data_IF_167003773306
#
_entry.id   IF_167003773306
#
_cell.length_a   1.000
_cell.length_b   1.000
_cell.length_c   1.000
_cell.angle_alpha   90.00
_cell.angle_beta   90.00
_cell.angle_gamma   90.00
#
_symmetry.space_group_name_H-M   'P 1'
#
loop_
_entity.id
_entity.type
_entity.pdbx_description
1 polymer ?
#
# COMPACT_ATOMS: atom_id res chain seq x y z
N UNK A 1 -24.71 -25.73 -0.95
CA UNK A 1 -23.53 -25.80 0.22
C UNK A 1 -22.06 -26.25 -0.26
N UNK A 2 -21.44 -25.06 -0.27
CA UNK A 2 -20.61 -24.07 0.37
C UNK A 2 -19.42 -24.89 0.92
N UNK A 3 -18.42 -24.61 0.25
CA UNK A 3 -17.00 -24.15 0.56
C UNK A 3 -16.10 -23.83 -0.52
N UNK A 4 -15.09 -22.47 -0.22
CA UNK A 4 -13.73 -22.12 0.02
C UNK A 4 -12.90 -22.88 -1.87
N UNK A 5 -12.71 -22.22 -2.43
CA UNK A 5 -12.11 -21.63 -3.82
C UNK A 5 -11.32 -20.46 -3.65
N UNK A 6 -10.42 -19.88 -2.44
CA UNK A 6 -9.70 -19.00 -2.68
C UNK A 6 -8.23 -19.19 -1.49
N UNK A 7 -7.25 -19.97 -2.22
CA UNK A 7 -5.96 -20.13 -2.37
C UNK A 7 -5.37 -19.95 -3.84
N UNK A 8 -5.39 -18.91 -4.61
CA UNK A 8 -4.79 -18.37 -5.47
C UNK A 8 -3.28 -17.52 -4.94
N UNK A 9 -2.05 -17.65 -4.90
CA UNK A 9 -1.48 -16.25 -5.05
C UNK A 9 -1.34 -15.23 -5.63
N UNK A 10 -1.74 -14.24 -4.64
CA UNK A 10 -2.15 -12.82 -5.21
C UNK A 10 -1.38 -12.31 -4.60
N UNK A 11 0.13 -11.61 -5.94
CA UNK A 11 0.65 -10.56 -5.51
C UNK A 11 0.42 -8.77 -6.02
N UNK A 12 0.04 -8.01 -5.21
CA UNK A 12 -1.09 -6.95 -5.46
C UNK A 12 0.25 -5.74 -5.80
N UNK A 13 -0.07 -4.65 -6.60
CA UNK A 13 1.31 -4.13 -6.91
C UNK A 13 0.32 -2.79 -6.34
N UNK A 14 0.87 -2.01 -5.12
CA UNK A 14 0.29 -0.78 -4.99
C UNK A 14 1.68 0.57 -5.43
N UNK A 15 0.85 1.12 -6.35
CA UNK A 15 1.67 2.32 -7.06
C UNK A 15 1.51 3.69 -6.49
N UNK A 16 1.67 3.42 -4.76
CA UNK A 16 2.57 5.16 -4.33
C UNK A 16 3.60 4.36 -3.83
N UNK A 17 5.09 4.90 -4.99
CA UNK A 17 6.32 4.68 -4.92
C UNK A 17 6.54 3.27 -2.87
N UNK A 18 6.30 2.53 -3.35
CA UNK A 18 6.50 1.10 -2.28
C UNK A 18 6.13 -0.49 -2.46
N UNK A 19 6.00 -1.63 -2.81
CA UNK A 19 5.55 -2.83 -3.18
C UNK A 19 5.30 -3.04 -1.34
N UNK A 20 4.58 -3.82 -0.85
CA UNK A 20 4.15 -5.35 -0.48
C UNK A 20 2.75 -5.45 0.22
N UNK A 21 2.70 -6.85 0.34
CA UNK A 21 1.30 -7.56 0.63
C UNK A 21 1.21 -7.28 2.22
N UNK A 22 -0.14 -6.96 2.96
CA UNK A 22 -0.54 -7.11 4.40
C UNK A 22 -1.51 -7.87 5.03
N UNK A 23 -1.61 -8.30 6.28
CA UNK A 23 -2.85 -8.32 6.80
C UNK A 23 -2.77 -7.84 8.24
N UNK A 24 -4.40 -7.60 8.66
CA UNK A 24 -4.67 -5.94 8.91
C UNK A 24 -4.53 -5.70 10.46
N UNK A 25 -5.00 -4.40 10.72
CA UNK A 25 -5.30 -3.48 12.66
C UNK A 25 -4.81 -2.17 12.33
N UNK A 26 -5.70 -1.45 12.39
CA UNK A 26 -5.42 -0.27 13.51
C UNK A 26 -5.12 1.13 12.55
N UNK A 27 -6.16 2.13 12.76
CA UNK A 27 -6.67 3.91 12.71
C UNK A 27 -5.70 4.47 12.94
N UNK A 28 -4.94 5.95 12.30
CA UNK A 28 -5.66 6.70 12.68
C UNK A 28 -4.58 8.36 11.74
N UNK A 29 -5.03 9.04 11.93
CA UNK A 29 -5.09 10.54 10.61
C UNK A 29 -3.54 11.06 10.69
N UNK A 30 -2.97 12.38 10.17
CA UNK A 30 -3.77 13.15 9.01
C UNK A 30 -2.86 13.83 7.76
N UNK A 31 -2.69 14.54 6.92
CA UNK A 31 -1.94 15.37 6.65
C UNK A 31 -1.37 15.52 4.94
N UNK A 32 -1.85 16.24 4.29
CA UNK A 32 -1.60 16.50 2.87
C UNK A 32 0.00 16.72 2.67
N UNK A 33 0.77 16.00 1.48
CA UNK A 33 1.48 16.80 0.98
C UNK A 33 1.44 16.32 -0.33
N UNK A 34 1.03 18.32 -0.89
CA UNK A 34 0.57 17.92 -2.60
C UNK A 34 1.71 17.92 -3.18
N UNK A 35 2.15 17.21 -3.62
CA UNK A 35 3.29 16.91 -4.88
C UNK A 35 2.77 17.01 -6.19
N UNK A 36 2.71 17.85 -6.93
CA UNK A 36 1.76 17.81 -8.51
C UNK A 36 3.98 16.47 -9.21
N UNK A 37 3.01 15.61 -9.19
CA UNK A 37 4.16 14.21 -9.77
C UNK A 37 4.38 14.79 -11.22
N UNK A 38 5.24 15.31 -11.74
CA UNK A 38 5.37 16.53 -13.65
C UNK A 38 5.76 14.49 -14.14
N UNK A 39 5.03 15.57 -15.36
CA UNK A 39 4.40 14.83 -16.90
C UNK A 39 5.76 13.35 -17.11
N UNK A 40 6.90 13.75 -16.70
CA UNK A 40 7.81 12.30 -17.21
C UNK A 40 8.09 11.37 -16.52
N UNK A 41 8.11 12.05 -15.13
CA UNK A 41 7.65 10.34 -13.96
C UNK A 41 6.15 9.46 -14.58
N UNK A 42 5.66 10.00 -15.01
CA UNK A 42 4.56 8.87 -14.88
C UNK A 42 4.81 7.71 -16.26
N UNK A 43 5.54 7.69 -17.31
CA UNK A 43 5.91 6.87 -18.23
C UNK A 43 6.80 5.83 -17.33
N UNK A 44 7.78 6.34 -16.57
CA UNK A 44 8.73 5.62 -15.47
C UNK A 44 8.23 4.36 -15.16
N UNK A 45 6.47 4.84 -14.47
CA UNK A 45 6.02 3.92 -13.64
C UNK A 45 4.65 2.58 -14.36
N UNK A 46 4.85 3.22 -15.75
CA UNK A 46 4.05 1.87 -16.64
C UNK A 46 5.36 0.96 -16.90
N UNK A 47 6.65 1.64 -17.40
CA UNK A 47 7.82 0.85 -17.47
C UNK A 47 7.83 0.01 -16.45
N UNK A 48 8.17 0.32 -15.11
CA UNK A 48 8.31 -0.10 -13.84
C UNK A 48 7.27 -1.63 -13.89
N UNK A 49 5.95 -1.05 -13.77
CA UNK A 49 4.95 -2.13 -13.82
C UNK A 49 5.35 -3.47 -15.16
N UNK A 50 5.50 -3.07 -16.43
CA UNK A 50 5.76 -3.58 -17.19
C UNK A 50 7.21 -4.84 -17.02
N UNK A 51 8.21 -4.08 -16.24
CA UNK A 51 9.48 -4.76 -16.14
C UNK A 51 9.29 -5.81 -14.85
N UNK A 52 8.23 -5.53 -13.36
CA UNK A 52 7.82 -6.20 -12.69
C UNK A 52 7.08 -7.37 -13.32
N UNK A 53 5.95 -7.27 -13.57
CA UNK A 53 4.76 -8.01 -14.29
C UNK A 53 6.07 -8.89 -15.07
N UNK A 54 6.96 -9.02 -15.90
CA UNK A 54 7.44 -9.70 -17.11
C UNK A 54 8.22 -10.68 -15.80
N UNK A 55 9.14 -10.01 -14.79
CA UNK A 55 10.08 -10.88 -14.51
C UNK A 55 9.11 -11.63 -13.14
N UNK A 56 8.14 -11.47 -12.36
CA UNK A 56 6.94 -12.08 -11.92
C UNK A 56 6.35 -13.14 -12.74
N UNK A 57 6.30 -12.89 -13.82
CA UNK A 57 5.75 -13.66 -14.88
C UNK A 57 6.84 -14.99 -15.06
N UNK A 58 8.14 -14.87 -15.49
CA UNK A 58 9.04 -16.06 -15.36
C UNK A 58 8.76 -16.36 -14.40
N UNK A 59 8.96 -16.39 -13.52
CA UNK A 59 8.92 -17.15 -12.07
C UNK A 59 7.37 -18.18 -11.54
N UNK A 60 6.31 -17.69 -11.93
CA UNK A 60 5.17 -17.45 -12.09
C UNK A 60 3.92 -17.32 -12.73
N UNK A 61 4.12 -17.97 -14.11
CA UNK A 61 3.34 -17.85 -15.14
C UNK A 61 1.76 -17.45 -15.49
N UNK A 62 1.09 -18.03 -13.94
CA UNK A 62 -0.38 -18.07 -13.90
C UNK A 62 -0.59 -17.22 -12.78
N UNK A 63 0.52 -16.26 -12.56
CA UNK A 63 0.32 -15.19 -11.25
C UNK A 63 -0.88 -14.17 -12.10
N UNK A 64 -1.84 -13.83 -11.00
CA UNK A 64 -3.06 -13.00 -10.75
C UNK A 64 -1.70 -11.12 -10.16
N UNK A 65 -1.98 -10.39 -11.61
CA UNK A 65 -1.35 -9.17 -10.84
C UNK A 65 -2.59 -8.34 -11.00
N UNK A 66 -2.76 -7.25 -9.92
CA UNK A 66 -3.67 -6.07 -9.53
C UNK A 66 -3.12 -5.07 -9.42
N UNK A 67 -3.12 -3.95 -9.78
CA UNK A 67 -2.47 -2.56 -9.79
C UNK A 67 -3.57 -1.70 -8.63
N UNK A 68 -3.30 -1.22 -7.79
CA UNK A 68 -4.37 -0.45 -6.83
C UNK A 68 -2.77 1.17 -6.39
N UNK A 69 -4.48 1.90 -7.18
CA UNK A 69 -3.47 3.22 -7.09
C UNK A 69 -4.65 4.56 -6.54
N UNK A 70 -4.11 5.61 -6.57
CA UNK A 70 -4.97 6.82 -6.11
C UNK A 70 -5.47 6.88 -7.55
N UNK A 71 -6.42 8.29 -7.57
CA UNK A 71 -7.02 8.76 -8.56
C UNK A 71 -5.84 9.85 -9.65
N UNK A 72 -4.61 10.36 -8.86
CA UNK A 72 -3.15 10.66 -10.04
C UNK A 72 -2.75 9.88 -10.90
N UNK A 73 -3.45 8.22 -10.58
CA UNK A 73 -2.69 7.08 -11.49
C UNK A 73 -3.60 6.94 -12.48
N UNK A 74 -5.00 6.95 -12.86
CA UNK A 74 -6.03 7.17 -13.32
C UNK A 74 -5.86 7.62 -14.73
N UNK A 75 -5.30 7.72 -15.84
CA UNK A 75 -4.90 7.61 -16.85
C UNK A 75 -5.10 7.08 -17.77
N UNK A 76 -6.11 7.29 -19.09
CA UNK A 76 -6.36 6.08 -20.09
C UNK A 76 -4.91 5.45 -20.64
N UNK A 77 -4.30 6.44 -21.13
CA UNK A 77 -2.84 5.52 -21.57
C UNK A 77 -2.77 4.62 -20.15
N UNK A 78 -2.41 4.49 -19.30
CA UNK A 78 -2.37 3.64 -17.96
C UNK A 78 -3.17 2.31 -18.03
N UNK A 79 -4.29 2.79 -18.15
CA UNK A 79 -5.46 2.06 -18.01
C UNK A 79 -5.34 0.93 -19.53
N UNK A 80 -5.31 1.21 -20.82
CA UNK A 80 -4.91 0.67 -21.84
C UNK A 80 -3.85 -0.34 -21.78
N UNK A 81 -2.77 -0.10 -21.03
CA UNK A 81 -1.53 -0.84 -21.27
C UNK A 81 -1.81 -1.82 -19.81
N UNK A 82 -2.40 -1.71 -18.94
CA UNK A 82 -2.56 -2.78 -18.17
C UNK A 82 -3.80 -4.03 -18.51
N UNK A 83 -4.56 -3.32 -19.51
CA UNK A 83 -5.42 -4.19 -20.00
C UNK A 83 -4.77 -5.02 -21.12
N UNK A 84 -3.89 -4.25 -22.12
CA UNK A 84 -2.76 -4.73 -23.42
C UNK A 84 -1.76 -5.82 -22.17
N UNK A 85 -1.66 -5.53 -20.73
CA UNK A 85 -0.81 -6.38 -20.06
C UNK A 85 -1.22 -7.43 -19.45
N UNK A 86 -2.73 -8.05 -19.80
CA UNK A 86 -4.26 -8.79 -18.82
C UNK A 86 -3.48 -8.41 -17.21
N UNK A 87 -3.38 -6.99 -17.00
CA UNK A 87 -3.19 -6.90 -15.44
C UNK A 87 -4.21 -6.24 -15.09
N UNK A 88 -4.58 -6.45 -13.94
CA UNK A 88 -6.64 -6.05 -13.51
C UNK A 88 -5.57 -4.52 -12.70
N UNK A 89 -6.61 -3.76 -12.45
CA UNK A 89 -6.47 -2.89 -11.84
C UNK A 89 -8.06 -2.28 -10.66
N UNK A 90 -7.98 -1.49 -9.75
CA UNK A 90 -8.45 -1.20 -9.02
C UNK A 90 -8.26 0.26 -8.55
N UNK A 91 -8.66 1.29 -9.76
CA UNK A 91 -7.81 2.76 -9.02
C UNK A 91 -8.66 3.97 -8.63
N UNK A 92 -8.33 4.59 -8.06
CA UNK A 92 -9.65 5.90 -7.46
C UNK A 92 -9.72 6.74 -8.73
N UNK A 93 -11.18 7.34 -9.17
CA UNK A 93 -11.11 8.28 -10.17
C UNK A 93 -11.49 9.39 -10.03
N UNK A 94 -10.70 10.97 -10.15
CA UNK A 94 -11.07 12.09 -9.50
C UNK A 94 -13.03 12.37 -10.10
N UNK A 95 -13.29 13.49 -9.11
CA UNK A 95 -14.62 14.01 -9.60
C UNK A 95 -14.92 14.93 -10.39
N UNK A 96 -15.45 14.47 -10.93
CA UNK A 96 -16.42 15.11 -12.33
C UNK A 96 -17.68 15.10 -12.53
N UNK A 97 -18.14 16.48 -12.74
CA UNK A 97 -19.52 16.72 -13.07
C UNK A 97 -20.71 15.42 -13.60
N UNK A 98 -19.86 14.82 -15.14
CA UNK A 98 -20.75 13.57 -15.10
C UNK A 98 -20.93 12.65 -14.33
N UNK A 99 -19.45 12.19 -13.71
CA UNK A 99 -19.68 11.36 -12.66
C UNK A 99 -21.03 11.57 -11.02
N UNK A 100 -20.85 12.96 -11.39
CA UNK A 100 -21.90 13.18 -10.10
C UNK A 100 -23.45 13.18 -10.37
N UNK A 101 -23.51 13.71 -11.66
CA UNK A 101 -24.49 13.71 -12.26
C UNK A 101 -25.20 12.06 -12.41
N UNK A 102 -24.27 10.87 -12.69
CA UNK A 102 -24.81 9.79 -12.53
C UNK A 102 -25.13 9.34 -11.45
N UNK A 103 -24.64 9.92 -10.08
CA UNK A 103 -25.13 9.61 -9.24
C UNK A 103 -26.36 10.61 -8.19
N UNK A 104 -26.27 11.61 -8.64
CA UNK A 104 -27.44 12.64 -8.30
C UNK A 104 -28.55 12.30 -7.74
N UNK A 105 -29.33 11.31 -8.17
CA UNK A 105 -30.75 10.90 -7.14
C UNK A 105 -29.78 9.92 -6.20
N UNK A 106 -28.83 9.17 -6.31
CA UNK A 106 -28.84 8.54 -4.97
C UNK A 106 -28.10 8.98 -4.06
N UNK A 107 -27.82 10.41 -4.27
CA UNK A 107 -27.26 11.48 -3.16
C UNK A 107 -27.83 12.29 -2.25
N UNK A 108 -29.70 12.33 -3.71
CA UNK A 108 -30.61 13.07 -2.99
C UNK A 108 -31.15 11.90 -2.02
N UNK A 109 -31.83 10.84 -2.05
CA UNK A 109 -32.24 10.01 -1.41
C UNK A 109 -31.29 9.66 -0.13
N UNK A 110 -29.69 9.47 -0.27
CA UNK A 110 -29.09 9.62 0.96
C UNK A 110 -29.56 11.16 2.15
N UNK A 111 -28.98 11.83 1.51
CA UNK A 111 -29.93 13.11 2.17
C UNK A 111 -30.60 13.28 2.82
N UNK A 112 -32.00 12.66 2.35
CA UNK A 112 -33.36 12.41 2.80
C UNK A 112 -33.35 11.50 3.58
N UNK A 113 -32.80 10.39 3.72
CA UNK A 113 -32.63 9.28 4.83
C UNK A 113 -31.76 10.08 5.86
N UNK A 114 -30.85 10.71 5.48
CA UNK A 114 -29.86 11.73 6.84
C UNK A 114 -30.90 12.19 8.06
N UNK A 115 -31.78 13.08 6.86
CA UNK A 115 -32.72 14.22 7.73
C UNK A 115 -33.61 13.36 8.58
N UNK A 116 -33.93 12.38 7.92
CA UNK A 116 -34.62 11.64 8.19
C UNK A 116 -34.63 10.82 9.94
N UNK A 117 -33.08 10.07 9.38
CA UNK A 117 -32.85 9.43 10.69
C UNK A 117 -31.34 9.83 11.66
N UNK A 118 -31.15 11.39 11.15
CA UNK A 118 -29.81 11.83 11.85
C UNK A 118 -28.92 11.03 11.96
N UNK A 119 -28.86 10.04 11.09
CA UNK A 119 -27.70 9.14 11.82
C UNK A 119 -26.31 8.48 10.06
N UNK A 120 -25.63 8.93 10.01
CA UNK A 120 -24.82 8.80 8.53
C UNK A 120 -25.21 7.38 7.68
N UNK A 121 -25.67 8.15 6.65
CA UNK A 121 -25.94 7.22 5.47
C UNK A 121 -24.95 6.53 4.50
N UNK A 122 -24.85 5.46 4.11
CA UNK A 122 -23.40 5.09 2.93
C UNK A 122 -24.20 4.00 2.17
N UNK A 123 -24.03 4.33 0.74
CA UNK A 123 -24.31 3.54 -0.38
C UNK A 123 -23.09 3.23 -1.15
N UNK A 124 -22.86 2.08 -1.37
CA UNK A 124 -21.88 1.70 -2.40
C UNK A 124 -22.82 0.92 -3.75
N UNK A 125 -22.56 1.76 -5.15
CA UNK A 125 -23.07 1.21 -6.47
C UNK A 125 -22.47 1.26 -7.27
N UNK A 126 -22.48 0.81 -8.50
CA UNK A 126 -21.53 0.85 -9.61
C UNK A 126 -22.53 1.28 -10.72
N UNK A 127 -22.10 1.45 -12.01
CA UNK A 127 -22.13 1.87 -12.98
C UNK A 127 -20.85 2.20 -14.26
N UNK A 128 -21.42 1.69 -15.52
CA UNK A 128 -20.58 1.77 -16.50
C UNK A 128 -19.96 3.31 -16.87
N UNK A 129 -18.86 3.55 -17.10
CA UNK A 129 -18.22 4.85 -17.26
C UNK A 129 -17.27 5.59 -18.39
N UNK A 130 -17.40 6.06 -19.41
CA UNK A 130 -16.51 6.19 -20.03
C UNK A 130 -15.85 8.07 -20.00
N UNK A 131 -14.89 7.95 -19.97
CA UNK A 131 -14.58 9.74 -20.40
C UNK A 131 -14.34 9.75 -21.52
N UNK A 132 -14.62 11.51 -22.17
CA UNK A 132 -14.39 11.34 -23.39
C UNK A 132 -12.84 11.30 -24.24
N UNK A 133 -12.01 10.86 -23.12
CA UNK A 133 -10.41 10.72 -23.59
C UNK A 133 -10.30 9.02 -23.48
N UNK A 134 -11.24 8.41 -23.34
CA UNK A 134 -11.21 6.66 -23.09
C UNK A 134 -11.50 6.33 -24.37
N UNK A 135 -11.37 5.11 -24.84
CA UNK A 135 -11.81 4.38 -25.85
C UNK A 135 -12.71 3.23 -25.83
N UNK A 136 -13.15 3.32 -24.54
CA UNK A 136 -14.02 1.58 -23.87
C UNK A 136 -14.60 2.37 -22.48
N UNK A 137 -15.95 2.09 -22.31
CA UNK A 137 -17.07 2.02 -21.46
C UNK A 137 -15.99 1.28 -20.07
N UNK A 138 -15.73 1.43 -19.05
CA UNK A 138 -15.46 1.12 -17.98
C UNK A 138 -16.07 0.70 -16.46
N UNK A 139 -15.94 -0.33 -15.76
CA UNK A 139 -17.05 -0.39 -14.76
C UNK A 139 -16.41 0.65 -13.41
N UNK A 140 -16.94 1.63 -13.08
CA UNK A 140 -17.06 2.42 -12.45
C UNK A 140 -17.79 1.83 -11.03
N UNK A 141 -17.34 2.08 -9.78
CA UNK A 141 -17.75 2.11 -8.15
C UNK A 141 -18.12 3.46 -7.76
N UNK A 142 -19.21 3.62 -7.32
CA UNK A 142 -19.46 4.38 -6.77
C UNK A 142 -19.50 4.33 -4.93
N UNK A 143 -18.95 4.68 -3.98
CA UNK A 143 -19.33 5.07 -2.86
C UNK A 143 -19.87 6.54 -2.47
N UNK A 144 -21.17 6.84 -2.10
CA UNK A 144 -21.25 7.69 -1.73
C UNK A 144 -21.35 7.97 0.14
N UNK A 145 -21.58 9.13 0.64
CA UNK A 145 -21.80 8.75 1.83
C UNK A 145 -22.80 10.27 2.54
N UNK A 146 -23.71 10.47 3.30
CA UNK A 146 -24.27 11.21 3.93
C UNK A 146 -23.94 11.35 5.19
N UNK A 147 -23.45 12.62 5.82
CA UNK A 147 -23.14 12.93 6.87
C UNK A 147 -22.83 14.44 7.86
N UNK A 148 -23.07 14.73 8.48
CA UNK A 148 -22.61 16.04 8.84
C UNK A 148 -22.47 16.93 8.38
N UNK A 149 -21.33 16.70 7.37
CA UNK A 149 -20.27 17.62 6.74
C UNK A 149 -20.91 17.84 5.12
N UNK A 150 -21.98 17.29 4.90
CA UNK A 150 -22.82 16.99 3.96
C UNK A 150 -22.26 15.86 2.29
N UNK A 151 -22.37 15.98 1.69
CA UNK A 151 -22.05 14.34 0.57
C UNK A 151 -20.45 14.65 -0.14
N UNK A 152 -20.00 13.36 0.39
CA UNK A 152 -18.69 12.59 0.24
C UNK A 152 -18.40 11.77 -0.30
N UNK A 153 -19.10 11.69 -2.39
CA UNK A 153 -18.94 10.83 -3.20
C UNK A 153 -17.39 10.31 -3.64
N UNK A 154 -16.98 9.42 -3.77
CA UNK A 154 -15.69 8.57 -3.73
C UNK A 154 -15.69 7.63 -4.89
N UNK A 155 -15.09 7.67 -6.37
CA UNK A 155 -15.05 7.27 -7.52
C UNK A 155 -13.85 6.47 -7.46
N UNK A 156 -14.28 4.58 -7.90
CA UNK A 156 -12.73 3.57 -8.38
C UNK A 156 -13.31 3.31 -9.15
N UNK A 157 -12.64 3.35 -10.29
CA UNK A 157 -12.69 2.03 -11.93
C UNK A 157 -11.77 1.19 -11.33
N UNK A 158 -12.73 -0.25 -11.70
CA UNK A 158 -12.01 -1.65 -11.70
C UNK A 158 -11.90 -2.18 -13.12
N UNK A 159 -10.92 -3.20 -13.37
CA UNK A 159 -11.33 -4.61 -14.32
C UNK A 159 -12.08 -5.50 -14.06
N UNK A 160 -12.18 -5.69 -12.38
CA UNK A 160 -12.27 -6.90 -11.49
C UNK A 160 -13.80 -6.80 -12.01
N UNK A 161 -14.01 -8.21 -11.57
CA UNK A 161 -15.92 -8.30 -11.64
C UNK A 161 -16.33 -8.70 -9.95
N UNK A 162 -17.24 -9.25 -9.79
CA UNK A 162 -17.51 -9.24 -8.10
C UNK A 162 -17.91 -7.99 -7.81
N UNK A 163 -18.85 -8.78 -6.22
CA UNK A 163 -19.24 -7.60 -5.61
C UNK A 163 -18.35 -5.93 -5.16
N UNK A 164 -19.67 -4.89 -5.52
CA UNK A 164 -18.72 -4.12 -5.48
C UNK A 164 -18.43 -3.49 -4.21
N UNK A 165 -19.07 -3.67 -3.20
CA UNK A 165 -18.91 -3.44 -1.74
C UNK A 165 -17.73 -4.12 -1.10
N UNK A 166 -17.27 -5.33 -1.71
CA UNK A 166 -16.07 -5.94 -1.25
C UNK A 166 -15.19 -5.72 -1.57
N UNK A 167 -15.10 -5.14 -2.96
CA UNK A 167 -13.77 -4.85 -4.25
C UNK A 167 -13.49 -3.25 -3.49
N UNK A 168 -14.59 -2.32 -3.46
CA UNK A 168 -14.18 -1.41 -2.51
C UNK A 168 -13.62 -1.42 -1.49
N UNK A 169 -14.07 -2.02 -0.01
CA UNK A 169 -13.57 -2.00 1.29
C UNK A 169 -12.65 -3.33 1.58
N UNK A 170 -12.47 -4.59 1.09
CA UNK A 170 -11.51 -5.18 0.89
C UNK A 170 -10.29 -4.94 0.26
N UNK A 171 -10.24 -4.34 -0.86
CA UNK A 171 -9.46 -4.58 -2.15
C UNK A 171 -8.81 -2.94 -1.87
N UNK A 172 -9.86 -1.70 -1.92
CA UNK A 172 -9.25 -0.45 -2.84
C UNK A 172 -9.35 0.29 -1.17
N UNK A 173 -9.83 -0.07 -0.35
CA UNK A 173 -9.49 0.59 1.09
C UNK A 173 -8.30 0.34 1.83
N UNK A 174 -7.72 -0.88 1.27
CA UNK A 174 -6.36 -1.70 1.81
C UNK A 174 -5.53 -0.41 1.38
N UNK A 175 -5.37 0.16 0.15
CA UNK A 175 -4.59 1.57 -0.23
C UNK A 175 -4.09 2.07 1.28
N UNK A 176 -4.92 2.58 2.22
CA UNK A 176 -4.65 2.98 3.03
C UNK A 176 -3.11 2.48 3.79
N UNK A 177 -2.99 1.36 4.14
CA UNK A 177 -1.68 0.52 4.48
C UNK A 177 -1.00 0.46 3.62
N UNK A 178 -0.13 0.74 2.73
CA UNK A 178 0.57 0.64 1.97
C UNK A 178 1.29 2.60 1.93
N UNK A 179 0.53 3.42 2.50
CA UNK A 179 0.95 5.02 2.69
C UNK A 179 1.13 4.77 4.01
N UNK A 180 0.79 3.92 4.90
CA UNK A 180 1.40 3.96 6.84
C UNK A 180 2.48 3.76 6.36
N UNK A 181 3.08 2.42 5.45
CA UNK A 181 4.03 1.88 5.45
C UNK A 181 5.72 2.95 4.82
N UNK A 182 4.96 4.07 4.21
CA UNK A 182 5.99 4.45 3.19
C UNK A 182 5.77 5.64 4.39
N UNK A 183 5.36 5.69 4.72
CA UNK A 183 5.41 6.56 6.74
C UNK A 183 6.46 5.96 7.45
N UNK A 184 6.50 4.91 7.12
CA UNK A 184 7.24 4.01 8.85
C UNK A 184 8.09 3.88 8.21
N UNK A 185 8.63 3.56 6.77
CA UNK A 185 10.26 3.93 5.94
C UNK A 185 10.79 5.21 6.12
N UNK A 186 9.85 6.33 6.11
CA UNK A 186 10.36 7.39 6.27
C UNK A 186 10.89 7.92 6.94
N UNK A 187 10.35 7.82 8.28
CA UNK A 187 10.21 8.22 9.54
C UNK A 187 11.10 7.48 10.56
N UNK A 188 10.93 6.06 10.68
CA UNK A 188 11.88 5.13 11.67
C UNK A 188 12.78 4.61 10.71
N UNK A 189 12.94 4.62 9.69
CA UNK A 189 14.50 4.75 8.58
C UNK A 189 14.87 5.96 7.87
N UNK A 190 15.43 6.53 8.77
CA UNK A 190 15.73 7.91 8.12
C UNK A 190 15.23 7.93 6.71
N UNK A 191 14.13 7.38 6.00
CA UNK A 191 14.38 7.78 4.41
C UNK A 191 13.67 9.56 3.72
N UNK A 192 13.76 10.45 5.26
CA UNK A 192 13.86 11.68 4.49
C UNK A 192 14.68 12.77 5.13
N UNK A 193 15.77 11.76 5.74
CA UNK A 193 17.44 12.24 5.65
C UNK A 193 17.84 12.36 4.20
N UNK A 194 17.57 13.22 3.87
CA UNK A 194 18.30 13.70 2.38
C UNK A 194 19.24 14.86 2.51
N UNK A 195 20.59 14.79 3.26
CA UNK A 195 21.10 15.71 3.64
C UNK A 195 22.68 15.77 2.67
N UNK A 196 22.89 14.69 2.01
CA UNK A 196 24.24 15.28 1.07
C UNK A 196 23.55 16.28 0.20
N UNK A 197 24.83 16.08 -0.42
CA UNK A 197 24.88 17.56 -1.58
C UNK A 197 24.13 17.31 -2.78
N UNK A 198 24.78 15.95 -3.10
CA UNK A 198 24.98 15.06 -4.75
C UNK A 198 23.30 13.99 -4.61
N UNK A 199 22.67 14.43 -5.45
CA UNK A 199 21.06 13.81 -5.61
C UNK A 199 21.52 12.30 -5.90
N UNK A 200 22.46 11.73 -6.28
CA UNK A 200 23.07 10.48 -6.48
C UNK A 200 23.02 9.66 -4.95
N UNK A 201 23.52 10.67 -4.46
CA UNK A 201 23.88 9.96 -2.78
C UNK A 201 22.70 9.85 -2.09
N UNK A 202 21.54 10.86 -2.06
CA UNK A 202 20.03 10.91 -1.79
C UNK A 202 19.90 9.93 -2.13
N UNK A 203 19.44 9.22 -3.80
CA UNK A 203 18.37 8.62 -3.91
C UNK A 203 19.35 7.32 -3.19
N UNK A 204 20.83 6.70 -3.35
CA UNK A 204 21.02 5.63 -2.61
C UNK A 204 20.58 5.65 -1.63
N UNK A 205 20.76 6.64 -0.37
CA UNK A 205 20.39 6.64 0.82
C UNK A 205 19.00 5.77 0.98
N UNK A 206 17.51 6.81 0.04
CA UNK A 206 16.88 6.10 -0.24
C UNK A 206 16.24 4.73 -0.50
N UNK A 207 16.97 4.06 -1.39
CA UNK A 207 16.97 2.86 -1.50
C UNK A 207 18.00 1.60 -0.68
N UNK A 208 18.67 2.11 0.56
CA UNK A 208 19.24 1.42 1.33
C UNK A 208 18.53 1.91 2.88
N UNK A 209 17.62 2.82 2.63
CA UNK A 209 16.03 2.82 3.51
C UNK A 209 15.33 1.97 3.68
N UNK A 210 14.70 2.39 1.90
CA UNK A 210 13.48 0.98 1.50
C UNK A 210 14.31 -0.71 1.60
N UNK A 211 15.45 -0.90 1.46
CA UNK A 211 15.57 -2.14 1.67
C UNK A 211 16.24 -2.51 3.37
N UNK A 212 16.23 -1.36 3.94
CA UNK A 212 16.16 -1.78 5.71
C UNK A 212 14.68 -1.85 5.86
N UNK A 213 13.93 -0.99 5.23
CA UNK A 213 12.31 -1.18 5.81
C UNK A 213 12.10 -2.63 5.47
N UNK A 214 12.18 -3.35 4.28
CA UNK A 214 12.26 -4.42 3.57
C UNK A 214 12.38 -5.93 4.61
N UNK A 215 13.62 -5.71 5.08
CA UNK A 215 14.57 -6.44 6.04
C UNK A 215 13.20 -6.58 7.46
N UNK A 216 13.03 -5.43 7.69
CA UNK A 216 12.49 -5.15 9.29
C UNK A 216 11.26 -5.99 8.66
N UNK A 217 10.56 -5.95 7.85
CA UNK A 217 9.53 -6.74 7.73
C UNK A 217 9.65 -8.20 7.80
N UNK A 218 10.43 -8.51 7.14
CA UNK A 218 10.84 -10.21 7.01
C UNK A 218 11.02 -10.63 8.16
N UNK A 219 12.21 -10.07 9.18
CA UNK A 219 12.36 -9.89 10.85
C UNK A 219 11.31 -10.77 11.15
N UNK A 220 10.06 -9.56 11.22
CA UNK A 220 8.71 -9.30 12.14
C UNK A 220 8.14 -10.45 11.53
N UNK A 221 7.87 -10.64 10.11
CA UNK A 221 7.03 -11.94 9.58
C UNK A 221 7.48 -13.33 10.50
N UNK A 222 8.90 -13.40 10.12
CA UNK A 222 9.57 -14.89 9.30
C UNK A 222 9.90 -15.18 11.44
N UNK A 223 10.82 -14.11 12.06
CA UNK A 223 11.28 -14.37 13.17
C UNK A 223 11.24 -13.63 14.45
N UNK A 224 9.86 -12.93 14.30
CA UNK A 224 9.11 -12.54 15.83
C UNK A 224 7.66 -12.70 16.08
N UNK A 225 7.30 -13.81 15.03
CA UNK A 225 5.87 -13.83 15.33
C UNK A 225 5.85 -14.97 17.06
N UNK A 226 5.02 -14.23 17.28
CA UNK A 226 4.34 -14.92 18.66
C UNK A 226 5.18 -14.44 20.06
N UNK A 227 6.22 -13.22 19.38
CA UNK A 227 6.93 -13.22 20.14
C UNK A 227 5.97 -11.23 20.75
N UNK A 228 6.27 -10.69 21.73
CA UNK A 228 5.99 -9.31 22.08
C UNK A 228 6.20 -8.54 21.02
N UNK A 229 7.25 -8.35 19.98
CA UNK A 229 7.57 -7.97 19.07
C UNK A 229 7.12 -8.30 17.46
N UNK A 230 5.47 -9.26 17.53
CA UNK A 230 5.05 -9.76 16.27
C UNK A 230 4.24 -8.35 15.99
N UNK A 231 3.56 -7.41 16.25
CA UNK A 231 3.22 -6.14 15.93
C UNK A 231 3.74 -5.09 16.17
N UNK A 232 5.31 -5.07 16.52
CA UNK A 232 5.75 -3.38 17.00
C UNK A 232 6.21 -2.97 16.05
N UNK A 233 6.00 -1.16 15.78
CA UNK A 233 6.68 -0.79 14.68
C UNK A 233 8.17 -0.94 14.25
N UNK A 234 8.78 -0.10 13.48
CA UNK A 234 9.84 -0.58 12.98
C UNK A 234 10.83 0.32 13.60
N UNK A 235 10.48 0.93 14.41
CA UNK A 235 11.63 2.14 15.41
C UNK A 235 11.50 1.37 16.39
N UNK A 236 10.54 0.67 16.97
CA UNK A 236 9.88 -0.03 18.37
C UNK A 236 11.49 -1.41 17.92
N UNK A 237 10.91 -2.09 17.03
CA UNK A 237 12.21 -3.27 16.74
C UNK A 237 13.62 -2.55 16.35
N UNK A 238 13.67 -1.53 15.72
CA UNK A 238 15.03 -0.94 15.71
C UNK A 238 15.84 -0.56 17.19
N UNK A 239 14.88 0.09 18.23
CA UNK A 239 15.51 0.58 19.35
C UNK A 239 15.28 -1.08 20.24
N UNK A 240 14.62 -1.35 20.83
CA UNK A 240 14.70 -2.51 21.50
C UNK A 240 15.06 -3.85 21.01
N UNK A 241 15.27 -3.95 20.01
CA UNK A 241 16.05 -5.51 19.32
C UNK A 241 16.70 -5.11 19.07
N UNK A 242 17.53 -4.30 18.01
CA UNK A 242 18.73 -4.17 17.53
C UNK A 242 19.85 -2.87 18.16
N UNK A 243 19.28 -2.38 18.88
CA UNK A 243 20.00 -0.88 19.50
C UNK A 243 20.22 -1.67 20.87
N UNK A 244 21.47 -2.99 20.79
CA UNK A 244 22.40 -3.53 21.67
C UNK A 244 23.83 -3.04 22.50
N UNK A 245 23.74 -2.60 23.22
CA UNK A 245 25.06 -1.82 24.03
C UNK A 245 25.88 -3.32 23.82
N UNK A 246 27.31 -3.03 23.07
CA UNK A 246 28.24 -4.11 23.27
C UNK A 246 29.75 -3.32 22.87
N UNK A 247 30.61 -4.46 23.78
CA UNK A 247 31.63 -4.02 23.52
C UNK A 247 32.71 -4.64 22.60
N UNK A 248 33.67 -3.94 22.06
CA UNK A 248 34.02 -4.44 20.32
C UNK A 248 35.41 -4.95 20.98
N UNK A 249 35.47 -6.04 20.84
CA UNK A 249 37.36 -6.51 20.95
C UNK A 249 37.68 -6.27 19.95
N UNK A 250 39.24 -5.77 19.45
CA UNK A 250 39.97 -6.03 18.24
C UNK A 250 41.20 -6.36 18.57
N UNK A 251 41.43 -7.56 17.93
CA UNK A 251 42.90 -8.17 17.64
C UNK A 251 43.24 -7.47 16.02
N UNK A 252 44.46 -7.53 15.88
CA UNK A 252 45.03 -7.73 14.76
C UNK A 252 44.27 -8.49 13.42
N UNK A 253 43.77 -9.87 13.51
CA UNK A 253 42.89 -10.58 12.59
C UNK A 253 41.45 -10.54 12.62
N UNK A 254 40.87 -9.88 14.41
CA UNK A 254 39.43 -10.00 14.10
C UNK A 254 38.69 -8.75 15.05
N UNK A 255 37.61 -8.65 14.92
CA UNK A 255 36.57 -7.79 15.29
C UNK A 255 35.79 -8.63 16.19
N UNK A 256 35.85 -8.72 17.33
CA UNK A 256 34.75 -9.60 18.03
C UNK A 256 33.82 -8.38 18.48
N UNK A 257 32.08 -8.08 18.42
CA UNK A 257 31.41 -7.63 18.83
C UNK A 257 30.98 -8.35 19.91
N UNK A 258 30.74 -8.01 21.34
CA UNK A 258 30.44 -8.63 22.90
C UNK A 258 29.40 -7.51 22.92
N UNK A 259 28.10 -8.48 22.54
CA UNK A 259 26.84 -7.90 23.13
C UNK A 259 26.07 -8.45 24.50
N UNK A 260 25.70 -7.02 25.20
CA UNK A 260 25.06 -7.41 26.94
C UNK A 260 24.81 -8.20 26.87
N UNK A 261 25.21 -8.69 28.14
CA UNK A 261 24.19 -10.16 28.63
C UNK A 261 23.03 -9.79 29.21
N UNK A 262 22.98 -8.68 29.63
CA UNK A 262 21.63 -8.57 30.50
C UNK A 262 20.65 -7.54 29.81
N UNK A 263 21.02 -7.49 28.25
CA UNK A 263 19.43 -6.68 27.68
C UNK A 263 18.36 -7.38 28.03
N UNK A 264 16.98 -6.61 27.89
CA UNK A 264 15.62 -7.07 28.51
C UNK A 264 15.24 -8.11 27.52
N UNK A 265 15.30 -7.64 25.99
CA UNK A 265 14.63 -8.80 25.37
C UNK A 265 15.84 -9.74 24.81
N UNK A 266 16.86 -10.14 25.49
CA UNK A 266 17.53 -10.89 25.15
C UNK A 266 16.97 -12.52 24.61
N UNK A 267 16.06 -12.77 25.21
CA UNK A 267 14.93 -13.95 25.10
C UNK A 267 14.55 -14.08 23.49
N UNK A 268 13.91 -12.74 23.63
CA UNK A 268 13.34 -12.44 21.85
C UNK A 268 14.79 -12.25 20.89
N UNK A 269 15.77 -11.66 21.36
CA UNK A 269 16.68 -11.51 20.29
C UNK A 269 17.61 -13.22 19.77
N UNK A 270 17.49 -13.94 21.04
CA UNK A 270 17.96 -15.17 20.61
C UNK A 270 16.79 -16.22 19.80
N UNK A 271 15.66 -15.62 20.16
CA UNK A 271 14.46 -16.67 19.48
C UNK A 271 14.78 -15.54 17.69
N UNK A 272 14.84 -14.91 17.61
CA UNK A 272 14.93 -14.15 15.92
C UNK A 272 16.17 -14.98 15.71
N UNK A 273 17.78 -14.56 16.18
CA UNK A 273 18.41 -15.48 15.40
C UNK A 273 18.39 -16.18 15.41
N UNK A 274 17.76 -17.56 16.30
CA UNK A 274 17.45 -18.81 15.68
C UNK A 274 17.03 -19.31 14.90
N UNK A 275 15.69 -17.98 14.90
CA UNK A 275 14.86 -18.74 13.51
C UNK A 275 15.07 -18.08 11.96
N UNK A 276 16.25 -17.20 12.40
CA UNK A 276 16.85 -16.75 10.90
C UNK A 276 18.41 -17.73 10.85
N UNK A 277 18.73 -18.35 11.42
CA UNK A 277 19.96 -19.21 11.29
C UNK A 277 19.58 -20.19 9.97
N UNK A 278 20.84 -20.37 8.92
CA UNK A 278 20.98 -21.04 7.94
C UNK A 278 20.29 -22.84 7.84
#
# INVERSE_FOLDING_TARGET
MGSNAWTRKFISFHIKTAMTVKPPGVSTSPWRIASRVDCRARSVLSALIKLLARRLRQQWPHVRLIVRADSGFCRPRALRRFEAWGIDYILGLPKNPTLQWNVAMAELALAEQYQACGTKQRLIGEFAYAARSWERERRVIARLEHGPQGPNPRFVVTSLHGDCAELYERLYCARGEAENRIKEAQLDLFGRRASARRFAANQLRLLLAALAYTLIIQLRRLALKGTELARACAATIRIKLLKIGAAVVRNTRRVRPLLASSHPLKHVFLHAAHAMAP
#
